data_IF_581666806802
#
_entry.id   IF_581666806802
#
_cell.length_a   1.000
_cell.length_b   1.000
_cell.length_c   1.000
_cell.angle_alpha   90.00
_cell.angle_beta   90.00
_cell.angle_gamma   90.00
#
_symmetry.space_group_name_H-M   'P 1'
#
loop_
_entity.id
_entity.type
_entity.pdbx_description
1 polymer ?
#
# COMPACT_ATOMS: atom_id res chain seq x y z
N UNK A 1 -10.15 -16.61 -1.62
CA UNK A 1 -10.26 -15.46 -0.60
C UNK A 1 -9.27 -15.88 -0.68
N UNK A 2 -8.46 -16.38 0.25
CA UNK A 2 -6.86 -16.44 1.00
C UNK A 2 -5.77 -16.43 -0.50
N UNK A 3 -6.15 -16.85 -1.66
CA UNK A 3 -5.02 -17.54 -2.36
C UNK A 3 -5.00 -15.71 -3.21
N UNK A 4 -6.11 -15.35 -3.29
CA UNK A 4 -6.52 -13.72 -4.41
C UNK A 4 -5.85 -12.91 -3.08
N UNK A 5 -5.50 -12.42 -1.70
CA UNK A 5 -4.89 -12.28 -0.81
C UNK A 5 -3.69 -12.38 -0.45
N UNK A 6 -2.72 -13.36 -1.27
CA UNK A 6 -1.28 -13.45 -1.07
C UNK A 6 -0.98 -13.00 -1.98
N UNK A 7 -1.68 -13.27 -3.12
CA UNK A 7 -1.78 -12.92 -4.67
C UNK A 7 -1.85 -11.28 -4.73
N UNK A 8 -2.47 -10.31 -4.07
CA UNK A 8 -2.51 -9.00 -3.81
C UNK A 8 -1.30 -8.67 -3.18
N UNK A 9 -0.92 -9.24 -2.15
CA UNK A 9 0.07 -8.53 -1.03
C UNK A 9 1.59 -8.91 -2.15
N UNK A 10 1.81 -9.81 -2.96
CA UNK A 10 3.20 -10.04 -3.88
C UNK A 10 3.43 -9.00 -4.94
N UNK A 11 1.39 -8.59 -6.01
CA UNK A 11 1.61 -8.12 -6.41
C UNK A 11 2.01 -6.09 -6.05
N UNK A 12 1.83 -5.87 -5.01
CA UNK A 12 1.80 -4.86 -4.24
C UNK A 12 2.92 -4.54 -3.68
N UNK A 13 3.88 -5.74 -3.46
CA UNK A 13 5.44 -5.65 -2.88
C UNK A 13 6.45 -5.59 -4.42
N UNK A 14 6.10 -5.96 -5.36
CA UNK A 14 6.83 -5.85 -6.79
C UNK A 14 6.29 -4.56 -7.23
N UNK A 15 4.69 -4.05 -7.43
CA UNK A 15 4.98 -2.78 -7.53
C UNK A 15 5.57 -1.80 -7.03
N UNK A 16 5.68 -1.94 -6.08
CA UNK A 16 6.42 -0.73 -4.54
C UNK A 16 8.06 -1.04 -5.54
N UNK A 17 8.67 -2.33 -5.27
CA UNK A 17 10.06 -2.51 -6.04
C UNK A 17 10.44 -1.59 -7.32
N UNK A 18 8.82 -2.09 -8.28
CA UNK A 18 9.80 -1.42 -9.75
C UNK A 18 8.75 0.31 -9.70
N UNK A 19 7.92 0.87 -8.64
CA UNK A 19 8.15 1.79 -8.60
C UNK A 19 9.19 2.47 -8.01
N UNK A 20 9.64 2.08 -6.95
CA UNK A 20 11.10 2.24 -6.40
C UNK A 20 12.20 2.50 -7.10
N UNK A 21 12.87 1.77 -7.48
CA UNK A 21 13.43 1.79 -8.60
C UNK A 21 13.51 3.07 -9.96
N UNK A 22 12.26 3.27 -10.52
CA UNK A 22 11.90 3.94 -11.34
C UNK A 22 11.93 5.66 -10.21
N UNK A 23 12.22 5.66 -8.94
CA UNK A 23 12.01 6.76 -8.30
C UNK A 23 13.31 7.16 -8.13
N UNK A 24 14.47 5.99 -7.84
CA UNK A 24 15.63 6.52 -8.42
C UNK A 24 16.33 7.30 -9.50
N UNK A 25 15.36 6.42 -10.18
CA UNK A 25 16.31 7.14 -11.69
C UNK A 25 15.92 8.46 -12.16
N UNK A 26 14.51 9.15 -11.74
CA UNK A 26 13.82 10.32 -11.98
C UNK A 26 13.20 11.32 -11.16
N UNK A 27 13.30 10.58 -10.09
CA UNK A 27 12.78 11.40 -8.59
C UNK A 27 11.49 10.97 -8.23
N UNK A 28 11.30 10.70 -6.95
CA UNK A 28 10.00 10.05 -6.34
C UNK A 28 8.50 10.29 -6.95
N UNK A 29 8.67 11.84 -7.09
CA UNK A 29 7.36 12.88 -7.15
C UNK A 29 7.15 12.28 -8.71
N UNK A 30 7.98 12.10 -9.78
CA UNK A 30 7.81 11.46 -11.17
C UNK A 30 7.39 10.54 -11.50
N UNK A 31 8.26 9.60 -10.93
CA UNK A 31 7.78 8.25 -10.69
C UNK A 31 6.44 8.35 -9.95
N UNK A 32 5.78 8.20 -9.12
CA UNK A 32 4.67 8.62 -8.82
C UNK A 32 3.79 9.18 -9.66
N UNK A 33 3.87 10.14 -10.51
CA UNK A 33 3.14 10.44 -11.50
C UNK A 33 2.88 9.61 -12.45
N UNK A 34 4.14 9.03 -13.14
CA UNK A 34 4.23 8.15 -14.27
C UNK A 34 3.36 6.93 -13.55
N UNK A 35 3.46 6.35 -12.75
CA UNK A 35 2.65 4.85 -12.09
C UNK A 35 1.59 5.39 -12.10
N UNK A 36 0.91 6.87 -12.03
CA UNK A 36 -0.77 6.77 -12.14
C UNK A 36 -1.21 7.31 -13.09
N UNK A 37 -0.42 7.59 -14.07
CA UNK A 37 -0.71 7.78 -15.44
C UNK A 37 -1.19 6.50 -16.21
N UNK A 38 0.27 5.48 -16.04
CA UNK A 38 0.02 4.04 -16.41
C UNK A 38 -0.81 3.00 -15.86
N UNK A 39 -1.37 3.24 -14.54
CA UNK A 39 -2.23 2.77 -13.96
C UNK A 39 -3.58 3.23 -14.05
N UNK A 40 -3.98 3.89 -15.15
CA UNK A 40 -4.60 4.55 -15.23
C UNK A 40 -5.32 4.25 -16.82
N UNK A 41 -4.50 3.97 -18.00
CA UNK A 41 -4.28 3.41 -19.05
C UNK A 41 -4.53 2.05 -18.86
N UNK A 42 -3.94 1.01 -18.10
CA UNK A 42 -4.23 -0.08 -17.48
C UNK A 42 -5.08 -0.31 -17.33
N UNK A 43 -5.99 0.46 -16.25
CA UNK A 43 -7.13 0.38 -15.92
C UNK A 43 -8.02 0.27 -16.42
N UNK A 44 -7.74 1.81 -17.44
CA UNK A 44 -8.67 1.60 -18.83
C UNK A 44 -9.42 0.86 -19.66
N UNK A 45 -7.48 0.25 -20.11
CA UNK A 45 -7.74 -0.88 -21.04
C UNK A 45 -8.03 -1.88 -20.62
N UNK A 46 -8.17 -2.44 -19.30
CA UNK A 46 -8.80 -3.44 -18.55
C UNK A 46 -10.10 -3.51 -18.63
N UNK A 47 -11.07 -2.45 -18.39
CA UNK A 47 -11.94 -1.89 -18.33
C UNK A 47 -13.00 -2.39 -19.71
N UNK A 48 -12.18 -1.66 -20.78
CA UNK A 48 -12.20 -1.83 -22.42
C UNK A 48 -12.25 -3.45 -22.86
N UNK A 49 -11.17 -3.92 -22.47
CA UNK A 49 -11.31 -5.54 -22.83
C UNK A 49 -12.30 -6.31 -21.87
N UNK A 50 -12.94 -6.05 -21.10
CA UNK A 50 -14.04 -6.89 -20.05
C UNK A 50 -15.14 -6.41 -20.36
N UNK A 51 -15.27 -5.08 -21.43
CA UNK A 51 -17.01 -4.99 -22.07
C UNK A 51 -17.78 -4.39 -20.90
N UNK A 52 -16.51 -3.97 -19.78
CA UNK A 52 -17.54 -3.57 -18.52
C UNK A 52 -17.14 -1.34 -19.39
N UNK A 53 -18.71 -1.35 -19.27
CA UNK A 53 -18.64 0.25 -19.18
C UNK A 53 -18.89 0.71 -18.07
N UNK A 54 -18.68 1.82 -17.97
CA UNK A 54 -18.57 3.27 -16.67
C UNK A 54 -20.21 3.19 -16.94
N UNK A 55 -21.43 2.39 -16.70
CA UNK A 55 -22.40 2.70 -16.06
C UNK A 55 -22.77 3.44 -14.97
N UNK A 56 -22.19 4.82 -14.84
CA UNK A 56 -22.40 5.49 -14.02
C UNK A 56 -23.05 6.48 -14.26
N UNK A 57 -24.49 6.70 -14.21
CA UNK A 57 -25.10 7.97 -14.23
C UNK A 57 -24.59 9.35 -13.83
N UNK A 58 -24.92 10.41 -14.94
CA UNK A 58 -24.29 11.83 -14.36
C UNK A 58 -24.82 12.41 -12.66
N UNK A 59 -26.25 11.48 -12.70
CA UNK A 59 -26.51 11.52 -11.72
C UNK A 59 -26.85 10.68 -10.27
N UNK A 60 -25.87 9.50 -10.77
CA UNK A 60 -25.48 9.03 -9.63
C UNK A 60 -24.28 9.78 -9.27
N UNK A 61 -23.08 9.78 -10.06
CA UNK A 61 -22.08 10.81 -9.87
C UNK A 61 -22.34 11.97 -8.73
N UNK A 62 -23.47 12.77 -8.97
CA UNK A 62 -23.72 13.97 -8.50
C UNK A 62 -23.88 13.32 -6.49
N UNK A 63 -24.48 12.62 -6.48
CA UNK A 63 -25.38 11.95 -5.14
C UNK A 63 -23.86 11.09 -4.85
N UNK A 64 -22.08 11.42 -5.04
CA UNK A 64 -21.56 10.29 -4.32
C UNK A 64 -20.53 11.62 -3.30
N UNK A 65 -20.63 10.76 -2.03
CA UNK A 65 -19.74 11.93 -0.78
C UNK A 65 -18.22 12.33 -1.77
N UNK A 66 -17.79 13.27 -1.16
CA UNK A 66 -16.45 13.79 -1.74
C UNK A 66 -15.41 12.81 -1.58
N UNK A 67 -15.61 12.25 0.26
CA UNK A 67 -14.37 11.39 0.71
C UNK A 67 -14.20 10.04 -0.33
N UNK A 68 -15.33 9.74 -1.03
CA UNK A 68 -14.79 8.40 -1.85
C UNK A 68 -13.69 8.75 -2.93
N UNK A 69 -13.42 9.86 -3.52
CA UNK A 69 -12.48 10.01 -5.07
C UNK A 69 -11.40 10.72 -3.58
N UNK A 70 -11.11 10.41 -2.50
CA UNK A 70 -9.59 10.69 -2.06
C UNK A 70 -9.24 9.68 -1.97
N UNK A 71 -9.70 8.22 -2.32
CA UNK A 71 -9.07 6.83 -2.79
C UNK A 71 -7.44 7.56 -3.46
N UNK A 72 -8.08 8.06 -4.50
CA UNK A 72 -6.43 8.57 -5.56
C UNK A 72 -5.51 8.62 -4.96
N UNK A 73 -5.96 10.16 -4.05
CA UNK A 73 -4.67 10.67 -3.21
C UNK A 73 -4.52 10.42 -2.39
N UNK A 74 -4.96 9.53 -1.30
CA UNK A 74 -4.50 8.66 -0.50
C UNK A 74 -3.20 7.60 -1.23
N UNK A 75 -3.56 6.95 -2.25
CA UNK A 75 -2.75 5.90 -2.90
C UNK A 75 -1.46 6.63 -3.68
N UNK A 76 -1.54 7.86 -4.18
CA UNK A 76 0.01 8.54 -4.39
C UNK A 76 0.22 8.98 -3.47
N UNK A 77 0.07 9.22 -2.09
CA UNK A 77 0.73 9.18 -0.81
C UNK A 77 1.04 7.76 -0.17
N UNK A 78 0.69 6.78 -0.85
CA UNK A 78 1.19 5.65 -0.39
C UNK A 78 2.51 5.20 -1.36
N UNK A 79 1.98 5.39 -3.07
CA UNK A 79 3.39 5.25 -3.66
C UNK A 79 4.27 5.97 -3.20
N UNK A 80 4.44 7.47 -3.26
CA UNK A 80 5.08 8.33 -2.53
C UNK A 80 6.18 8.02 -1.54
N UNK A 81 5.60 7.71 -0.17
CA UNK A 81 5.99 7.14 0.82
C UNK A 81 7.05 5.87 0.50
N UNK A 82 6.41 4.76 -0.17
CA UNK A 82 6.98 3.52 -0.50
C UNK A 82 8.11 3.73 -1.43
N UNK A 83 8.12 4.87 -2.28
CA UNK A 83 9.55 5.22 -3.08
C UNK A 83 10.53 5.61 -2.50
N UNK A 84 10.23 6.42 -1.53
CA UNK A 84 11.27 6.44 -0.58
C UNK A 84 11.93 5.38 0.44
N UNK A 85 11.08 4.85 1.31
CA UNK A 85 11.50 3.95 1.89
C UNK A 85 12.02 2.48 1.41
N UNK A 86 11.63 1.93 0.33
CA UNK A 86 11.87 0.98 -0.23
C UNK A 86 13.54 1.23 -0.67
N UNK A 87 14.33 2.36 -1.38
CA UNK A 87 15.67 2.39 -1.49
C UNK A 87 16.44 2.24 -0.01
N UNK A 88 15.77 2.50 0.95
CA UNK A 88 16.85 3.08 2.20
C UNK A 88 16.80 1.71 2.89
N UNK A 89 16.22 0.80 3.03
CA UNK A 89 16.14 -0.47 4.07
C UNK A 89 16.08 -1.55 3.22
N UNK A 90 16.00 -2.82 3.51
CA UNK A 90 15.46 -4.30 3.09
C UNK A 90 14.04 -4.78 3.09
N UNK A 91 13.81 -4.37 1.74
CA UNK A 91 12.56 -4.93 1.50
C UNK A 91 11.69 -5.83 2.15
N UNK A 92 12.33 -6.70 3.08
CA UNK A 92 11.25 -7.16 4.28
C UNK A 92 10.37 -6.33 5.33
N UNK A 93 11.91 -5.66 5.78
CA UNK A 93 11.52 -4.55 6.77
C UNK A 93 10.68 -3.50 6.38
N UNK A 94 11.00 -3.37 5.11
CA UNK A 94 9.95 -2.00 4.16
C UNK A 94 8.40 -2.90 4.34
N UNK A 95 7.75 -4.08 4.11
CA UNK A 95 6.72 -4.45 3.84
C UNK A 95 5.94 -5.02 5.14
N UNK A 96 6.89 -5.75 6.43
CA UNK A 96 6.43 -5.69 7.42
C UNK A 96 6.15 -4.33 7.97
N UNK A 97 7.11 -3.43 7.90
CA UNK A 97 6.40 -1.97 8.43
C UNK A 97 5.02 -1.38 8.11
N UNK A 98 5.04 -1.73 6.95
CA UNK A 98 3.77 -1.06 6.04
C UNK A 98 2.65 -1.64 6.36
N UNK A 99 2.86 -3.01 6.78
CA UNK A 99 1.58 -4.30 6.84
C UNK A 99 1.33 -4.05 8.13
N UNK A 100 2.16 -3.64 9.51
CA UNK A 100 1.77 -3.11 10.62
C UNK A 100 1.25 -1.26 10.36
N UNK A 101 1.54 -0.85 10.04
CA UNK A 101 1.20 0.17 9.56
C UNK A 101 -0.63 -0.32 8.93
N UNK A 102 -1.59 -0.85 8.18
CA UNK A 102 -2.23 -1.45 7.78
C UNK A 102 -3.07 -2.37 8.69
N UNK A 103 -2.36 -2.55 9.74
CA UNK A 103 -2.80 -3.41 10.71
C UNK A 103 -3.55 -2.28 11.82
N UNK A 104 -2.77 -0.96 12.10
CA UNK A 104 -3.16 -0.50 13.14
C UNK A 104 -3.84 0.33 12.80
N UNK A 105 -3.86 1.30 11.88
CA UNK A 105 -5.25 1.60 10.22
C UNK A 105 -6.52 0.88 10.72
N UNK A 106 -6.06 -0.44 10.31
CA UNK A 106 -7.31 -0.80 10.34
C UNK A 106 -8.07 -1.18 11.98
N UNK A 107 -7.19 -1.44 13.03
CA UNK A 107 -7.81 -1.77 14.36
C UNK A 107 -8.48 -0.18 14.75
N UNK A 108 -8.17 1.32 14.23
CA UNK A 108 -8.67 2.16 14.21
C UNK A 108 -10.07 2.37 13.83
N UNK A 109 -9.97 1.76 12.07
CA UNK A 109 -11.30 1.72 11.49
C UNK A 109 -12.25 1.05 11.86
N UNK A 110 -12.25 -0.03 12.59
CA UNK A 110 -12.86 -1.22 13.58
C UNK A 110 -13.30 -0.54 14.38
N UNK A 111 -12.91 -0.20 15.50
CA UNK A 111 -13.13 0.80 16.57
C UNK A 111 -13.98 1.91 16.25
N UNK A 112 -13.93 2.64 15.31
CA UNK A 112 -14.91 3.82 14.79
C UNK A 112 -16.07 3.34 14.37
N UNK A 113 -16.17 2.22 13.48
CA UNK A 113 -17.22 1.51 12.50
C UNK A 113 -17.63 0.23 13.74
N UNK A 114 -17.50 -0.34 14.24
CA UNK A 114 -18.13 -0.90 15.20
C UNK A 114 -18.03 -1.10 16.77
N UNK A 115 -17.52 -0.24 17.21
CA UNK A 115 -16.83 0.42 18.79
C UNK A 115 -16.43 -0.90 19.26
N UNK A 116 -15.82 -1.74 18.28
CA UNK A 116 -14.93 -2.74 19.42
C UNK A 116 -13.55 -2.85 19.09
N UNK A 117 -12.41 -2.94 19.97
CA UNK A 117 -11.02 -3.07 20.28
C UNK A 117 -10.76 -4.35 19.65
N UNK A 118 -10.02 -4.71 18.91
CA UNK A 118 -9.59 -6.12 18.85
C UNK A 118 -8.56 -6.29 19.76
N UNK A 119 -7.98 -6.42 20.95
CA UNK A 119 -6.83 -6.35 21.73
C UNK A 119 -5.79 -7.33 21.03
N UNK A 120 -6.44 -8.38 20.54
CA UNK A 120 -5.36 -9.47 20.10
C UNK A 120 -4.87 -9.11 18.61
N UNK A 121 -5.60 -8.53 17.85
CA UNK A 121 -4.67 -7.97 16.59
C UNK A 121 -3.65 -7.42 17.04
N UNK A 122 -4.00 -6.02 18.13
CA UNK A 122 -2.76 -5.44 18.60
C UNK A 122 -1.80 -5.88 18.92
N UNK A 123 -1.84 -6.95 20.11
CA UNK A 123 -0.47 -8.06 20.06
C UNK A 123 0.01 -8.55 19.09
N UNK A 124 -0.28 -8.83 18.45
CA UNK A 124 0.35 -9.59 17.30
C UNK A 124 1.36 -8.23 16.24
N UNK A 125 0.40 -7.04 16.40
CA UNK A 125 1.03 -6.39 16.09
C UNK A 125 2.60 -5.96 16.31
N UNK A 126 2.29 -5.52 17.85
CA UNK A 126 3.71 -5.53 18.46
C UNK A 126 4.36 -6.80 18.50
N UNK A 127 4.31 -8.25 18.78
CA UNK A 127 4.80 -9.35 18.22
C UNK A 127 6.13 -8.64 16.59
N UNK A 128 5.36 -8.09 15.67
CA UNK A 128 5.85 -8.50 14.83
C UNK A 128 6.74 -7.22 14.40
N UNK A 129 6.78 -5.83 15.53
CA UNK A 129 7.38 -5.03 15.56
C UNK A 129 8.51 -5.59 16.16
N UNK A 130 8.81 -6.63 17.17
CA UNK A 130 9.39 -6.78 17.84
C UNK A 130 10.58 -7.08 17.28
N UNK A 131 10.33 -8.76 16.95
CA UNK A 131 10.65 -9.53 15.64
C UNK A 131 11.39 -8.72 14.48
N UNK A 132 10.76 -7.55 14.16
CA UNK A 132 11.52 -6.97 12.88
C UNK A 132 12.99 -6.32 13.76
N UNK A 133 12.53 -5.77 14.63
CA UNK A 133 14.00 -5.00 16.11
C UNK A 133 14.67 -5.73 16.19
N UNK A 134 14.28 -6.78 16.80
CA UNK A 134 15.27 -8.28 16.68
C UNK A 134 16.10 -8.44 15.67
N UNK A 135 15.82 -8.83 14.17
CA UNK A 135 15.99 -9.16 13.27
C UNK A 135 16.92 -7.83 12.89
N UNK A 136 16.71 -6.55 12.57
CA UNK A 136 17.18 -5.77 12.10
C UNK A 136 18.68 -5.32 13.21
N UNK A 137 18.95 -6.00 14.74
CA UNK A 137 19.28 -5.39 15.44
C UNK A 137 21.28 -6.92 15.02
N UNK A 138 20.34 -8.22 14.50
CA UNK A 138 21.19 -8.77 14.07
C UNK A 138 21.89 -8.61 13.05
N UNK A 139 21.15 -7.76 11.74
CA UNK A 139 21.67 -7.74 10.99
C UNK A 139 22.70 -6.85 10.87
N UNK A 140 22.36 -5.86 11.56
CA UNK A 140 23.62 -4.82 11.85
C UNK A 140 24.91 -4.92 12.55
N UNK A 141 24.81 -6.47 13.23
CA UNK A 141 25.49 -7.28 14.20
C UNK A 141 26.40 -7.40 12.96
N UNK A 142 26.25 -7.81 12.24
CA UNK A 142 26.80 -9.13 10.89
C UNK A 142 27.52 -8.16 9.72
N UNK A 143 27.27 -7.10 9.85
CA UNK A 143 27.71 -5.65 9.11
C UNK A 143 28.73 -5.09 9.65
N UNK A 144 29.17 -5.45 10.90
CA UNK A 144 29.83 -4.64 11.71
C UNK A 144 31.20 -5.86 11.87
N UNK A 145 31.31 -7.57 11.76
CA UNK A 145 32.40 -8.09 11.95
C UNK A 145 32.81 -8.41 10.52
#
# INVERSE_FOLDING_TARGET
MIILAMVGGILTTLSMIVNSSLGKKIGVLQSTCINYIVGLICSTLVLILLGSSIKVSVETFSKLPFYIFLGGAIGVSIVYCSNIIIPKIPVVYSTLLLFVGQVVAGIIIDFFVMSEISFSKLIGAIVIIIGILYNSKIDAKEIEE
#
